data_IF_818059000801
#
_entry.id   IF_818059000801
#
_cell.length_a   1.000
_cell.length_b   1.000
_cell.length_c   1.000
_cell.angle_alpha   90.00
_cell.angle_beta   90.00
_cell.angle_gamma   90.00
#
_symmetry.space_group_name_H-M   'P 1'
#
loop_
_entity.id
_entity.type
_entity.pdbx_description
1 polymer ?
#
# COMPACT_ATOMS: atom_id res chain seq x y z
N UNK A 1 20.05 39.12 26.89
CA UNK A 1 20.23 37.53 27.25
C UNK A 1 18.79 36.84 27.03
N UNK A 2 18.20 37.49 26.85
CA UNK A 2 16.63 37.02 27.01
C UNK A 2 16.40 36.22 25.54
N UNK A 3 17.14 37.19 24.49
CA UNK A 3 16.96 36.89 22.82
C UNK A 3 17.30 35.69 22.23
N UNK A 4 18.80 35.11 23.03
CA UNK A 4 19.58 34.37 22.77
C UNK A 4 18.93 32.75 23.69
N UNK A 5 18.36 32.64 24.42
CA UNK A 5 17.21 31.75 24.95
C UNK A 5 16.17 31.48 23.68
N UNK A 6 15.55 32.44 23.44
CA UNK A 6 14.65 32.07 22.43
C UNK A 6 15.15 31.22 20.73
N UNK A 7 16.10 31.88 20.52
CA UNK A 7 17.07 31.54 19.44
C UNK A 7 17.32 29.71 19.66
N UNK A 8 17.90 29.93 20.49
CA UNK A 8 18.39 28.41 20.95
C UNK A 8 16.88 27.53 21.14
N UNK A 9 15.93 27.37 21.29
CA UNK A 9 14.62 26.68 21.67
C UNK A 9 14.50 26.71 20.59
N UNK A 10 14.24 27.67 19.38
CA UNK A 10 13.92 27.21 18.03
C UNK A 10 14.37 26.26 17.04
N UNK A 11 16.01 26.59 17.30
CA UNK A 11 16.79 25.55 16.70
C UNK A 11 16.75 24.09 16.91
N UNK A 12 16.92 23.94 17.80
CA UNK A 12 16.82 22.59 18.60
C UNK A 12 15.23 22.17 18.52
N UNK A 13 14.26 22.86 18.05
CA UNK A 13 12.96 22.59 17.37
C UNK A 13 12.99 21.91 15.78
N UNK A 14 13.84 22.42 15.19
CA UNK A 14 13.90 22.51 13.57
C UNK A 14 14.67 20.78 13.43
N UNK A 15 15.61 20.66 14.31
CA UNK A 15 16.29 19.34 14.17
C UNK A 15 15.73 18.28 14.52
N UNK A 16 14.77 17.99 15.03
CA UNK A 16 13.79 17.02 15.55
C UNK A 16 12.96 16.73 14.53
N UNK A 17 12.36 16.85 13.51
CA UNK A 17 11.53 16.66 11.92
C UNK A 17 12.35 15.90 11.75
N UNK A 18 13.05 15.93 11.32
CA UNK A 18 14.21 14.60 10.03
C UNK A 18 13.91 13.56 10.72
N UNK A 19 12.75 13.11 10.84
CA UNK A 19 12.87 11.17 10.67
C UNK A 19 11.98 11.38 9.77
N UNK A 20 12.66 10.85 8.54
CA UNK A 20 12.62 10.18 7.12
C UNK A 20 12.87 8.84 7.24
N UNK A 21 12.05 8.46 8.00
CA UNK A 21 11.68 6.74 7.81
C UNK A 21 11.14 6.44 6.53
N UNK A 22 11.75 5.81 5.33
CA UNK A 22 11.12 5.04 4.51
C UNK A 22 9.84 4.27 4.82
N UNK A 23 8.62 4.34 3.92
CA UNK A 23 7.62 4.13 4.24
C UNK A 23 7.22 2.65 3.94
N UNK A 24 7.57 1.86 4.10
CA UNK A 24 7.44 0.33 3.95
C UNK A 24 6.68 0.04 2.10
N UNK A 25 5.30 0.37 2.91
CA UNK A 25 4.22 0.26 1.96
C UNK A 25 4.44 1.04 0.48
N UNK A 26 4.78 2.15 0.75
CA UNK A 26 5.61 2.25 -0.45
C UNK A 26 6.65 2.45 -1.40
N UNK A 27 7.52 1.83 -0.73
CA UNK A 27 8.78 1.08 -1.40
C UNK A 27 8.10 -0.26 -1.66
N UNK A 28 7.38 -1.11 -1.18
CA UNK A 28 6.79 -2.44 -2.07
C UNK A 28 6.06 -1.92 -3.10
N UNK A 29 4.76 -0.92 -3.03
CA UNK A 29 4.49 -0.45 -4.16
C UNK A 29 5.26 -0.44 -5.61
N UNK A 30 6.63 0.43 -5.41
CA UNK A 30 7.23 0.83 -6.06
C UNK A 30 8.02 -0.41 -6.21
N UNK A 31 8.26 -1.31 -5.96
CA UNK A 31 8.58 -2.55 -6.09
C UNK A 31 7.53 -4.20 -7.07
N UNK A 32 6.82 -3.57 -6.73
CA UNK A 32 5.66 -4.42 -7.44
C UNK A 32 5.17 -3.36 -8.44
N UNK A 33 5.41 -2.72 -9.32
CA UNK A 33 5.76 -1.65 -10.37
C UNK A 33 5.79 -2.36 -11.24
N UNK A 34 7.50 -3.15 -10.95
CA UNK A 34 9.03 -3.59 -11.30
C UNK A 34 8.74 -5.34 -11.57
N UNK A 35 7.61 -5.83 -11.00
CA UNK A 35 7.64 -7.38 -10.85
C UNK A 35 7.74 -7.59 -12.65
N UNK A 36 7.82 -8.32 -12.95
CA UNK A 36 7.61 -9.11 -14.03
C UNK A 36 6.34 -9.73 -14.38
N UNK A 37 5.55 -9.41 -15.37
CA UNK A 37 4.29 -10.01 -15.71
C UNK A 37 4.52 -11.86 -16.08
N UNK A 38 3.92 -12.24 -15.59
CA UNK A 38 3.49 -13.93 -15.83
C UNK A 38 3.97 -14.70 -17.17
N UNK A 39 3.75 -15.62 -17.51
CA UNK A 39 4.37 -16.27 -18.88
C UNK A 39 3.53 -15.64 -20.18
N UNK A 40 2.39 -15.47 -19.44
CA UNK A 40 0.91 -15.59 -20.48
C UNK A 40 0.61 -13.90 -20.36
N UNK A 41 1.77 -13.13 -19.93
CA UNK A 41 1.36 -11.40 -19.89
C UNK A 41 0.83 -10.99 -18.94
N UNK A 42 0.20 -11.77 -17.87
CA UNK A 42 -0.95 -11.13 -16.99
C UNK A 42 -0.39 -10.52 -16.45
N UNK A 43 -0.54 -9.37 -15.47
CA UNK A 43 -0.10 -8.69 -14.46
C UNK A 43 -0.32 -9.17 -13.51
N UNK A 44 0.81 -8.50 -11.78
CA UNK A 44 -0.15 -8.74 -10.27
C UNK A 44 -1.54 -7.90 -10.07
N UNK A 45 -2.13 -8.57 -9.67
CA UNK A 45 -4.22 -7.94 -8.80
C UNK A 45 -3.08 -7.62 -6.90
N UNK A 46 -3.67 -6.51 -7.10
CA UNK A 46 -3.99 -5.98 -5.60
C UNK A 46 -5.09 -6.25 -5.62
N UNK A 47 -5.82 -6.96 -4.40
CA UNK A 47 -6.93 -7.57 -3.32
C UNK A 47 -6.91 -6.02 -2.57
N UNK A 48 -7.89 -5.52 -3.05
CA UNK A 48 -8.13 -3.93 -1.70
C UNK A 48 -9.73 -4.58 -1.36
N UNK A 49 -9.43 -3.77 -0.18
CA UNK A 49 -10.79 -3.70 0.75
C UNK A 49 -11.03 -1.99 0.75
N UNK A 50 -12.51 -1.63 0.94
CA UNK A 50 -12.55 -0.12 0.90
C UNK A 50 -12.70 -0.25 2.83
N UNK A 51 -12.06 -0.01 3.35
CA UNK A 51 -11.82 1.07 4.77
C UNK A 51 -12.06 2.45 4.93
N UNK A 52 -11.49 2.73 6.08
CA UNK A 52 -12.12 4.12 6.27
C UNK A 52 -11.28 5.56 5.56
N UNK A 53 -9.91 5.06 5.14
CA UNK A 53 -9.22 6.03 4.37
C UNK A 53 -9.43 5.71 2.76
N UNK A 54 -9.91 4.84 2.29
CA UNK A 54 -10.48 4.36 1.21
C UNK A 54 -10.31 3.06 0.66
N UNK A 55 -9.64 2.82 -0.87
CA UNK A 55 -9.46 1.26 -1.01
C UNK A 55 -8.07 1.35 -0.50
N UNK A 56 -7.83 0.49 0.72
CA UNK A 56 -6.72 -0.18 1.06
C UNK A 56 -6.38 -1.58 0.33
N UNK A 57 -4.93 -1.56 0.01
CA UNK A 57 -3.98 -2.51 -0.73
C UNK A 57 -4.04 -4.41 0.72
N UNK A 58 -4.60 -5.02 0.48
CA UNK A 58 -4.71 -5.82 1.51
C UNK A 58 -3.60 -7.19 1.25
N UNK A 59 -3.97 -7.71 0.24
CA UNK A 59 -3.43 -8.66 -0.40
C UNK A 59 -2.59 -8.17 -1.67
N UNK A 60 -1.20 -9.04 -1.97
CA UNK A 60 -0.91 -8.52 -3.54
C UNK A 60 -0.87 -10.69 -4.35
N UNK A 61 -1.19 -10.74 -5.13
CA UNK A 61 -1.68 -12.06 -6.10
C UNK A 61 -0.80 -11.77 -7.01
N UNK A 62 0.37 -12.70 -6.84
CA UNK A 62 1.22 -12.97 -8.02
C UNK A 62 1.92 -14.47 -8.50
N UNK A 63 2.20 -14.36 -9.02
CA UNK A 63 3.10 -16.36 -9.20
C UNK A 63 1.97 -17.43 -10.01
N UNK A 64 0.32 -16.92 -10.00
CA UNK A 64 -0.40 -17.88 -10.33
C UNK A 64 -0.35 -17.48 -12.00
N UNK A 65 -0.96 -18.91 -13.04
CA UNK A 65 -0.94 -18.99 -14.26
C UNK A 65 -2.02 -18.15 -14.45
N UNK A 66 -2.99 -17.72 -13.66
CA UNK A 66 -4.30 -16.37 -13.84
C UNK A 66 -4.89 -15.76 -13.03
N UNK A 67 -3.80 -14.57 -12.43
CA UNK A 67 -3.61 -14.02 -11.18
C UNK A 67 -4.93 -13.15 -11.13
N UNK A 68 -5.67 -12.77 -11.80
CA UNK A 68 -7.11 -12.15 -12.10
C UNK A 68 -8.14 -13.31 -11.56
N UNK A 69 -8.20 -14.26 -11.45
CA UNK A 69 -8.96 -15.24 -11.21
C UNK A 69 -8.85 -15.82 -9.73
N UNK A 70 -7.64 -15.71 -9.37
CA UNK A 70 -6.89 -16.24 -7.83
C UNK A 70 -7.74 -14.68 -6.94
N UNK A 71 -7.71 -13.49 -7.75
CA UNK A 71 -7.84 -12.44 -6.95
C UNK A 71 -9.44 -12.07 -7.16
N UNK A 72 -10.12 -12.55 -8.14
CA UNK A 72 -11.47 -12.27 -8.10
C UNK A 72 -12.04 -13.65 -7.15
N UNK A 73 -11.55 -14.50 -6.95
CA UNK A 73 -11.88 -15.95 -5.99
C UNK A 73 -11.67 -15.12 -4.48
N UNK A 74 -10.85 -14.29 -4.27
CA UNK A 74 -10.70 -14.12 -2.96
C UNK A 74 -12.02 -12.66 -3.03
N UNK A 75 -11.95 -11.80 -3.51
CA UNK A 75 -13.42 -11.08 -3.90
C UNK A 75 -14.76 -11.72 -3.48
N UNK A 76 -15.11 -12.76 -4.35
CA UNK A 76 -15.72 -13.74 -3.11
C UNK A 76 -15.93 -14.55 -1.92
N UNK A 77 -14.92 -14.67 -1.81
CA UNK A 77 -14.40 -15.62 -0.40
C UNK A 77 -14.94 -14.05 0.68
N UNK A 78 -14.16 -12.47 0.34
CA UNK A 78 -14.36 -11.56 1.50
C UNK A 78 -15.93 -11.28 1.41
N UNK A 79 -16.58 -10.95 0.47
CA UNK A 79 -18.15 -10.72 0.25
C UNK A 79 -18.66 -11.80 0.93
N UNK A 80 -18.57 -12.94 1.02
CA UNK A 80 -19.73 -13.97 2.12
C UNK A 80 -19.13 -13.89 3.13
N UNK A 81 -18.02 -13.54 3.44
CA UNK A 81 -17.47 -13.38 5.37
C UNK A 81 -17.79 -12.61 5.67
N UNK A 82 -17.80 -11.51 4.70
CA UNK A 82 -18.10 -10.32 5.25
C UNK A 82 -18.97 -8.84 4.38
N UNK A 83 -20.82 -9.42 4.03
CA UNK A 83 -21.26 -9.18 3.09
C UNK A 83 -21.80 -7.08 2.62
N UNK A 84 -21.22 -6.09 4.08
CA UNK A 84 -21.35 -5.41 3.91
C UNK A 84 -20.00 -4.06 3.74
N UNK A 85 -18.65 -4.98 3.53
CA UNK A 85 -17.74 -4.77 2.97
C UNK A 85 -17.76 -4.72 1.70
N UNK A 86 -16.45 -4.24 0.79
CA UNK A 86 -16.77 -3.43 -0.52
C UNK A 86 -15.12 -4.05 -0.86
N UNK A 87 -15.24 -5.21 -1.94
CA UNK A 87 -13.45 -5.69 -2.50
C UNK A 87 -13.73 -5.83 -3.43
N UNK A 88 -12.11 -5.30 -4.56
CA UNK A 88 -12.03 -4.92 -6.09
C UNK A 88 -10.70 -5.66 -6.03
N UNK A 89 -10.59 -5.89 -7.18
CA UNK A 89 -8.59 -5.81 -7.82
C UNK A 89 -8.35 -5.15 -8.53
N UNK A 90 -7.39 -4.91 -8.44
CA UNK A 90 -6.92 -3.66 -9.44
C UNK A 90 -5.49 -3.86 -9.78
N UNK A 91 -5.04 -4.01 -11.01
CA UNK A 91 -3.65 -4.51 -11.69
C UNK A 91 -2.76 -3.63 -10.85
N UNK A 92 -1.37 -4.40 -10.32
CA UNK A 92 -0.37 -3.62 -9.90
C UNK A 92 0.84 -2.96 -10.59
N UNK A 93 0.45 -3.62 -12.31
CA UNK A 93 2.14 -3.76 -12.74
C UNK A 93 1.31 -3.91 -14.73
#
# INVERSE_FOLDING_TARGET
MKAISIILIMVTLTLTLGCSKNDPQLELEKAVKNLPRNSIGTPAYWYEMNGLTGWEKVILVFGYAENLEVCQYMVKLGKKDSPERDFKCTPAN
#
